data_IF_420258998062
#
_entry.id   IF_420258998062
#
_cell.length_a   1.000
_cell.length_b   1.000
_cell.length_c   1.000
_cell.angle_alpha   90.00
_cell.angle_beta   90.00
_cell.angle_gamma   90.00
#
_symmetry.space_group_name_H-M   'P 1'
#
loop_
_entity.id
_entity.type
_entity.pdbx_description
1 polymer ?
#
# COMPACT_ATOMS: atom_id res chain seq x y z
N UNK A 1 6.91 -24.21 -29.04
CA UNK A 1 5.84 -22.64 -28.69
C UNK A 1 6.18 -22.68 -27.71
N UNK A 2 6.76 -21.75 -27.16
CA UNK A 2 7.55 -20.70 -26.31
C UNK A 2 6.30 -20.64 -25.61
N UNK A 3 6.39 -21.00 -24.33
CA UNK A 3 5.41 -20.87 -23.16
C UNK A 3 5.86 -19.92 -22.49
N UNK A 4 5.48 -18.46 -22.71
CA UNK A 4 5.39 -17.32 -22.70
C UNK A 4 4.52 -17.18 -20.89
N UNK A 5 4.80 -17.34 -19.96
CA UNK A 5 4.71 -17.67 -18.37
C UNK A 5 3.70 -16.19 -18.53
N UNK A 6 2.48 -16.15 -18.18
CA UNK A 6 1.37 -15.01 -18.00
C UNK A 6 2.27 -14.62 -16.72
N UNK A 7 2.95 -13.44 -17.12
CA UNK A 7 3.33 -12.32 -16.10
C UNK A 7 1.88 -11.79 -15.33
N UNK A 8 1.02 -12.84 -14.14
CA UNK A 8 0.13 -12.47 -13.17
C UNK A 8 1.02 -11.06 -12.58
N UNK A 9 0.86 -9.78 -12.73
CA UNK A 9 0.66 -8.95 -11.40
C UNK A 9 0.22 -9.39 -10.11
N UNK A 10 0.98 -9.34 -9.39
CA UNK A 10 -0.22 -9.71 -8.13
C UNK A 10 -0.27 -8.35 -7.70
N UNK A 11 -1.69 -8.13 -7.15
CA UNK A 11 -2.50 -6.97 -6.49
C UNK A 11 -1.61 -6.85 -4.55
N UNK A 12 -1.43 -6.36 -5.19
CA UNK A 12 -0.30 -6.40 -3.35
C UNK A 12 -0.56 -4.88 -3.20
N UNK A 13 -0.80 -4.30 -1.43
CA UNK A 13 -0.44 -3.09 -1.75
C UNK A 13 0.94 -2.57 -1.14
N UNK A 14 1.39 -1.82 -2.35
CA UNK A 14 2.85 -1.03 -1.78
C UNK A 14 3.40 0.07 -0.38
N UNK A 15 4.38 -1.01 0.30
CA UNK A 15 4.79 0.01 1.37
C UNK A 15 6.05 0.65 0.94
N UNK A 16 6.02 1.98 1.48
CA UNK A 16 6.80 3.04 1.59
C UNK A 16 7.96 3.12 2.62
N UNK A 17 9.50 2.85 2.66
CA UNK A 17 10.33 3.64 3.80
C UNK A 17 10.81 4.90 4.35
N UNK A 18 9.86 5.76 4.73
CA UNK A 18 10.26 7.33 4.84
C UNK A 18 11.79 7.43 5.71
N UNK A 19 12.86 7.63 5.23
CA UNK A 19 13.76 8.20 6.16
C UNK A 19 13.93 9.53 6.57
N UNK A 20 13.76 9.66 8.59
CA UNK A 20 13.26 10.81 9.47
C UNK A 20 14.95 10.48 10.13
N UNK A 21 15.02 12.33 10.89
CA UNK A 21 15.90 12.09 11.65
C UNK A 21 15.80 10.99 12.74
N UNK A 22 14.81 10.42 13.01
CA UNK A 22 14.76 9.67 14.59
C UNK A 22 14.72 8.80 14.45
N UNK A 23 14.74 7.74 12.57
CA UNK A 23 14.72 6.52 12.37
C UNK A 23 13.80 6.71 10.79
N UNK A 24 13.64 5.19 10.60
CA UNK A 24 12.79 5.17 9.46
C UNK A 24 11.52 4.73 10.05
N UNK A 25 10.28 4.94 8.79
CA UNK A 25 8.94 4.76 9.35
C UNK A 25 8.32 4.04 7.95
N UNK A 26 8.15 2.45 8.37
CA UNK A 26 7.17 2.15 6.92
C UNK A 26 5.84 2.51 7.06
N UNK A 27 5.42 3.23 5.69
CA UNK A 27 4.05 3.82 5.25
C UNK A 27 3.33 2.82 4.16
N UNK A 28 2.21 2.44 4.81
CA UNK A 28 1.59 1.91 3.84
C UNK A 28 0.26 3.52 3.51
N UNK A 29 -0.25 3.02 2.06
CA UNK A 29 -1.18 4.31 1.46
C UNK A 29 -2.64 4.85 2.97
N UNK A 30 -2.97 3.17 3.28
CA UNK A 30 -4.00 4.00 4.64
C UNK A 30 -3.50 4.47 5.80
N UNK A 31 -2.26 3.76 6.60
CA UNK A 31 -1.64 4.63 7.24
C UNK A 31 -1.49 6.40 7.10
N UNK A 32 -0.72 6.37 5.88
CA UNK A 32 -0.71 7.75 5.12
C UNK A 32 -2.01 8.78 5.61
N UNK A 33 -3.21 8.27 5.25
CA UNK A 33 -4.69 8.67 4.82
C UNK A 33 -4.96 9.15 6.07
N UNK A 34 -4.81 7.98 7.28
CA UNK A 34 -5.33 8.48 8.26
C UNK A 34 -4.47 9.44 9.57
N UNK A 35 -3.36 9.73 9.33
CA UNK A 35 -2.18 10.98 9.93
C UNK A 35 -3.13 11.81 8.97
N UNK A 36 -3.18 12.08 8.15
CA UNK A 36 -3.70 13.75 7.04
C UNK A 36 -5.20 13.96 7.94
N UNK A 37 -6.01 12.49 8.65
CA UNK A 37 -6.93 12.75 8.96
C UNK A 37 -8.02 11.93 7.94
N UNK A 38 -8.09 11.36 7.08
CA UNK A 38 -9.13 11.10 6.22
C UNK A 38 -8.91 9.37 6.35
N UNK A 39 -10.34 9.42 6.41
CA UNK A 39 -10.60 8.04 6.30
C UNK A 39 -11.65 7.14 5.71
N UNK A 40 -11.18 5.90 5.23
CA UNK A 40 -11.31 5.32 3.81
C UNK A 40 -12.25 4.59 4.39
N UNK A 41 -13.78 4.55 3.92
CA UNK A 41 -14.60 3.21 3.63
C UNK A 41 -14.66 2.65 2.13
N UNK A 42 -14.01 1.54 2.92
CA UNK A 42 -13.52 0.49 1.45
C UNK A 42 -14.94 -0.31 1.20
N UNK A 43 -15.56 -0.84 1.64
CA UNK A 43 -16.97 -1.28 1.84
C UNK A 43 -18.22 -0.84 2.38
N UNK A 44 -19.29 -1.30 2.22
CA UNK A 44 -20.82 -1.09 2.24
C UNK A 44 -20.82 -1.46 3.99
N UNK A 45 -21.68 0.05 4.50
CA UNK A 45 -22.21 -0.60 5.82
C UNK A 45 -22.98 -1.51 5.97
N UNK A 46 -23.23 -2.12 7.31
CA UNK A 46 -24.35 -3.35 7.98
C UNK A 46 -24.86 -2.39 8.66
#
# INVERSE_FOLDING_TARGET
MKHIQEISARYILPTIEEKTAYGFKRLDPYTKLFEERIIFMGQPID
#
